data_IF_075398577290
#
_entry.id   IF_075398577290
#
_cell.length_a   1.000
_cell.length_b   1.000
_cell.length_c   1.000
_cell.angle_alpha   90.00
_cell.angle_beta   90.00
_cell.angle_gamma   90.00
#
_symmetry.space_group_name_H-M   'P 1'
#
loop_
_entity.id
_entity.type
_entity.pdbx_description
1 polymer ?
#
# COMPACT_ATOMS: atom_id res chain seq x y z
N UNK A 1 46.57 49.22 -0.69
CA UNK A 1 45.97 47.95 -0.50
C UNK A 1 44.20 47.84 -0.57
N UNK A 2 43.68 48.10 -1.10
CA UNK A 2 42.21 48.68 -1.33
C UNK A 2 41.65 47.15 -1.19
N UNK A 3 40.82 46.49 -0.86
CA UNK A 3 39.93 45.24 -0.29
C UNK A 3 39.32 44.38 -1.28
N UNK A 4 40.16 43.38 -2.04
CA UNK A 4 39.55 42.92 -3.09
C UNK A 4 37.94 41.48 -2.27
N UNK A 5 37.44 41.92 -1.50
CA UNK A 5 36.87 40.90 -1.07
C UNK A 5 35.61 41.41 -1.68
N UNK A 6 35.12 42.24 -2.13
CA UNK A 6 34.21 42.37 -2.99
C UNK A 6 33.58 41.39 -4.42
N UNK A 7 34.95 41.31 -4.92
CA UNK A 7 34.51 40.11 -6.05
C UNK A 7 34.14 38.62 -5.64
N UNK A 8 34.54 38.51 -4.12
CA UNK A 8 33.85 37.30 -3.94
C UNK A 8 32.73 37.06 -2.57
N UNK A 9 32.22 38.17 -2.19
CA UNK A 9 30.90 38.33 -1.03
C UNK A 9 29.77 38.55 -2.40
N UNK A 10 29.77 39.24 -3.60
CA UNK A 10 28.96 39.16 -4.28
C UNK A 10 28.69 37.94 -5.12
N UNK A 11 29.49 37.38 -5.57
CA UNK A 11 29.24 35.29 -6.34
C UNK A 11 28.74 35.04 -4.92
N UNK A 12 29.06 34.77 -3.94
CA UNK A 12 28.51 34.26 -2.61
C UNK A 12 27.42 34.71 -2.27
N UNK A 13 26.87 35.88 -2.09
CA UNK A 13 25.47 36.47 -2.31
C UNK A 13 24.78 35.93 -3.47
N UNK A 14 24.71 36.12 -4.57
CA UNK A 14 23.78 35.57 -5.80
C UNK A 14 23.74 33.96 -5.56
N UNK A 15 24.80 32.92 -5.16
CA UNK A 15 24.56 31.54 -4.99
C UNK A 15 23.66 31.56 -3.57
N UNK A 16 23.91 31.68 -2.40
CA UNK A 16 22.97 32.20 -1.34
C UNK A 16 21.66 32.40 -1.98
N UNK A 17 21.22 33.28 -2.35
CA UNK A 17 19.97 33.79 -3.21
C UNK A 17 19.26 32.70 -3.93
N UNK A 18 20.19 32.07 -5.00
CA UNK A 18 20.01 30.84 -5.92
C UNK A 18 19.37 30.02 -5.00
N UNK A 19 20.51 29.35 -4.54
CA UNK A 19 19.93 28.19 -3.68
C UNK A 19 18.48 28.16 -2.55
N UNK A 20 17.93 29.73 -2.19
CA UNK A 20 16.57 29.59 -1.58
C UNK A 20 15.64 29.60 -2.99
N UNK A 21 15.83 29.83 -4.37
CA UNK A 21 15.26 29.83 -5.47
C UNK A 21 15.03 28.60 -6.14
N UNK A 22 15.38 27.40 -5.29
CA UNK A 22 15.00 26.06 -5.49
C UNK A 22 13.80 26.27 -5.44
N UNK A 23 12.99 25.91 -6.56
CA UNK A 23 11.23 25.61 -6.36
C UNK A 23 11.60 23.74 -5.89
N UNK A 24 10.67 23.99 -4.39
CA UNK A 24 10.56 22.42 -4.58
C UNK A 24 9.45 22.02 -4.85
N UNK A 25 8.91 21.33 -6.29
CA UNK A 25 8.13 20.34 -6.86
C UNK A 25 7.79 19.66 -5.65
N UNK A 26 7.23 20.37 -4.39
CA UNK A 26 6.39 19.06 -3.45
C UNK A 26 5.46 18.41 -4.85
N UNK A 27 5.25 16.91 -5.20
CA UNK A 27 3.90 16.15 -5.33
C UNK A 27 2.93 16.85 -4.51
N UNK A 28 1.60 17.20 -5.09
CA UNK A 28 0.83 16.84 -4.17
C UNK A 28 0.00 16.27 -3.35
N UNK A 29 -0.09 16.45 -1.81
CA UNK A 29 -0.73 15.25 -0.87
C UNK A 29 -1.95 14.83 -2.00
N UNK A 30 -1.27 13.17 -2.35
CA UNK A 30 -2.20 11.96 -2.54
C UNK A 30 -3.76 11.84 -2.23
N UNK A 31 -3.95 12.40 -0.70
CA UNK A 31 -4.45 12.50 -0.43
C UNK A 31 -5.90 13.68 0.04
N UNK A 32 -5.21 14.48 -1.09
CA UNK A 32 -6.02 15.26 -1.17
C UNK A 32 -7.34 15.22 -1.93
N UNK A 33 -8.76 15.87 -1.33
CA UNK A 33 -9.65 15.65 -1.41
C UNK A 33 -10.20 14.55 -1.33
N UNK A 34 -9.97 13.34 -0.56
CA UNK A 34 -9.99 12.30 0.22
C UNK A 34 -10.97 12.39 1.91
N UNK A 35 -11.25 11.70 2.19
CA UNK A 35 -11.49 11.81 3.72
C UNK A 35 -11.44 10.53 4.54
N UNK A 36 -10.71 10.50 5.58
CA UNK A 36 -9.84 9.41 6.12
C UNK A 36 -10.94 8.84 6.69
N UNK A 37 -10.69 7.22 6.28
CA UNK A 37 -12.40 6.04 7.00
C UNK A 37 -11.46 5.01 7.72
N UNK A 38 -11.72 5.25 9.14
CA UNK A 38 -10.86 4.75 9.93
C UNK A 38 -10.80 3.02 9.80
N UNK A 39 -10.13 2.34 9.12
CA UNK A 39 -9.51 1.15 8.86
C UNK A 39 -9.08 0.52 10.87
N UNK A 40 -9.69 -0.46 10.94
CA UNK A 40 -9.20 -0.97 12.60
C UNK A 40 -9.28 -2.53 12.03
N UNK A 41 -8.69 -3.38 13.09
CA UNK A 41 -8.50 -4.83 13.16
C UNK A 41 -9.69 -5.45 13.12
N UNK A 42 -10.63 -4.77 13.76
CA UNK A 42 -12.34 -4.98 13.59
C UNK A 42 -12.63 -5.20 12.30
N UNK A 43 -11.72 -4.15 11.44
CA UNK A 43 -12.97 -5.32 9.51
C UNK A 43 -11.74 -5.74 9.23
N UNK A 44 -10.93 -6.68 9.77
CA UNK A 44 -9.76 -7.81 9.20
C UNK A 44 -10.46 -9.30 9.43
N UNK A 45 -10.71 -9.98 8.45
CA UNK A 45 -10.96 -11.25 8.40
C UNK A 45 -9.87 -11.92 7.69
N UNK A 46 -8.78 -12.66 8.30
CA UNK A 46 -7.95 -13.76 7.60
C UNK A 46 -8.71 -14.94 7.06
N UNK A 47 -8.38 -14.82 6.04
CA UNK A 47 -8.74 -15.90 5.56
C UNK A 47 -7.73 -16.69 4.50
N UNK A 48 -7.60 -18.24 4.70
CA UNK A 48 -6.37 -19.07 4.81
C UNK A 48 -6.58 -20.28 4.40
N UNK A 49 -5.92 -21.34 4.08
CA UNK A 49 -6.37 -22.91 3.76
C UNK A 49 -7.39 -23.47 4.98
N UNK A 50 -8.42 -23.80 4.36
CA UNK A 50 -9.27 -24.44 5.63
C UNK A 50 -8.68 -25.34 6.60
N UNK A 51 -8.12 -26.06 6.02
CA UNK A 51 -7.26 -27.27 6.69
C UNK A 51 -6.03 -27.06 7.83
N UNK A 52 -5.54 -25.76 7.39
CA UNK A 52 -4.50 -25.05 8.14
C UNK A 52 -4.64 -24.58 8.51
N UNK A 53 -4.09 -24.21 10.39
CA UNK A 53 -4.04 -23.44 11.68
C UNK A 53 -3.89 -21.53 11.01
N UNK A 54 -4.28 -20.53 11.64
CA UNK A 54 -4.03 -19.34 11.19
C UNK A 54 -2.82 -18.93 11.67
N UNK A 55 -2.14 -19.56 12.71
CA UNK A 55 -0.83 -18.98 13.40
C UNK A 55 0.29 -20.16 11.98
N UNK A 56 0.09 -20.36 11.69
CA UNK A 56 0.99 -21.32 10.49
C UNK A 56 1.27 -20.47 9.14
N UNK A 57 0.04 -19.88 8.80
CA UNK A 57 -0.16 -19.03 7.76
C UNK A 57 -0.36 -17.27 8.13
N UNK A 58 0.04 -17.30 9.08
CA UNK A 58 -0.78 -15.58 9.61
C UNK A 58 -0.10 -15.15 10.62
N UNK A 59 0.84 -13.86 10.64
CA UNK A 59 1.03 -13.17 12.17
C UNK A 59 0.73 -12.02 11.98
N UNK A 60 0.97 -11.20 13.22
CA UNK A 60 0.45 -9.65 13.34
C UNK A 60 1.34 -9.47 14.13
N UNK A 61 2.56 -8.77 14.07
CA UNK A 61 3.90 -8.58 14.87
C UNK A 61 4.22 -7.58 15.39
N UNK A 62 4.24 -6.00 15.75
CA UNK A 62 5.07 -5.04 15.58
C UNK A 62 4.18 -4.12 14.47
N UNK A 63 3.01 -3.94 14.24
CA UNK A 63 1.99 -3.55 13.22
C UNK A 63 2.61 -3.81 11.76
N UNK A 64 3.28 -5.48 11.46
CA UNK A 64 3.27 -6.21 10.48
C UNK A 64 2.52 -7.38 10.00
N UNK A 65 1.88 -7.21 9.03
CA UNK A 65 0.94 -8.54 8.99
C UNK A 65 2.06 -9.56 8.09
N UNK A 66 2.07 -10.38 8.29
CA UNK A 66 2.66 -11.27 7.68
C UNK A 66 2.10 -12.59 7.35
N UNK A 67 2.04 -12.72 5.96
CA UNK A 67 1.43 -13.92 4.82
C UNK A 67 2.63 -14.97 4.96
N UNK A 68 1.84 -16.17 4.71
CA UNK A 68 2.57 -17.42 4.28
C UNK A 68 1.29 -18.07 3.19
N UNK A 69 1.83 -18.30 1.70
CA UNK A 69 0.96 -18.67 0.81
C UNK A 69 1.64 -19.73 -0.05
N UNK A 70 1.50 -20.79 0.35
CA UNK A 70 2.39 -21.86 -0.61
C UNK A 70 1.53 -22.73 -1.81
N UNK A 71 1.86 -23.16 -2.59
CA UNK A 71 1.51 -23.61 -3.27
C UNK A 71 0.18 -24.70 -3.62
N UNK A 72 0.85 -25.84 -2.20
CA UNK A 72 0.42 -26.98 -2.40
C UNK A 72 -0.79 -27.14 -0.80
N UNK A 73 -0.99 -25.57 -0.73
CA UNK A 73 -2.46 -25.62 0.24
C UNK A 73 -3.29 -25.67 -0.44
N UNK A 74 -4.34 -26.19 0.99
CA UNK A 74 -5.88 -26.25 0.32
C UNK A 74 -6.12 -24.95 -0.29
N UNK A 75 -7.22 -24.58 -1.12
CA UNK A 75 -8.09 -23.36 -1.11
C UNK A 75 -8.52 -22.96 0.12
N UNK A 76 -9.13 -21.60 0.50
CA UNK A 76 -10.22 -21.15 1.48
C UNK A 76 -11.32 -21.89 1.98
N UNK A 77 -12.05 -22.60 0.97
CA UNK A 77 -12.88 -23.43 1.51
C UNK A 77 -13.03 -24.76 1.16
N UNK A 78 -13.37 -26.15 1.59
CA UNK A 78 -13.55 -27.39 0.65
C UNK A 78 -14.37 -27.39 -0.57
N UNK A 79 -13.16 -28.16 -1.79
CA UNK A 79 -14.46 -28.30 -2.75
C UNK A 79 -14.45 -26.89 -3.65
N UNK A 80 -13.64 -25.60 -3.19
CA UNK A 80 -13.29 -24.84 -4.31
C UNK A 80 -12.34 -24.92 -5.08
N UNK A 81 -12.61 -25.00 -6.64
CA UNK A 81 -11.57 -24.64 -7.51
C UNK A 81 -10.70 -23.43 -7.68
N UNK A 82 -10.40 -22.42 -6.77
CA UNK A 82 -9.55 -21.37 -6.04
C UNK A 82 -8.56 -21.89 -5.74
N UNK A 83 -7.14 -21.23 -6.42
CA UNK A 83 -6.22 -21.59 -5.45
C UNK A 83 -5.50 -20.83 -4.06
N UNK A 84 -4.82 -21.61 -3.64
CA UNK A 84 -4.87 -21.39 -1.90
C UNK A 84 -3.91 -19.66 -1.92
N UNK A 85 -4.79 -19.37 -1.15
CA UNK A 85 -4.45 -17.83 -0.65
C UNK A 85 -4.51 -17.72 1.29
N UNK A 86 -3.58 -16.76 1.63
CA UNK A 86 -3.65 -16.37 2.74
C UNK A 86 -3.75 -14.86 2.67
N UNK A 87 -4.83 -14.29 3.03
CA UNK A 87 -5.31 -12.88 2.65
C UNK A 87 -5.92 -12.26 4.09
N UNK A 88 -5.89 -10.83 3.80
CA UNK A 88 -7.19 -10.34 4.73
C UNK A 88 -8.35 -10.05 3.83
N UNK A 89 -9.28 -9.93 4.65
CA UNK A 89 -10.88 -9.88 3.69
C UNK A 89 -11.11 -8.12 4.53
N UNK A 90 -11.07 -6.70 3.78
CA UNK A 90 -12.03 -6.13 4.99
C UNK A 90 -13.42 -6.20 5.06
N UNK A 91 -14.22 -6.17 6.17
CA UNK A 91 -15.29 -6.49 6.20
C UNK A 91 -15.79 -4.88 6.85
N UNK A 92 -17.43 -4.10 6.53
CA UNK A 92 -18.01 -3.34 7.47
C UNK A 92 -17.53 -1.89 6.50
N UNK A 93 -16.54 -2.08 5.44
CA UNK A 93 -16.57 -1.00 4.29
C UNK A 93 -16.29 -1.37 2.82
N UNK A 94 -17.39 -2.53 2.64
CA UNK A 94 -17.57 -2.53 1.26
C UNK A 94 -18.00 -1.45 0.48
N UNK A 95 -17.46 -1.55 -0.71
CA UNK A 95 -17.47 -0.20 -1.55
C UNK A 95 -19.42 -0.31 -2.52
N UNK A 96 -19.98 1.21 -2.10
CA UNK A 96 -21.06 0.68 -2.78
C UNK A 96 -21.00 2.04 -4.10
N UNK A 97 -20.19 3.39 -3.72
CA UNK A 97 -20.45 4.44 -4.78
C UNK A 97 -18.92 5.37 -4.37
N UNK A 98 -18.68 6.08 -4.98
CA UNK A 98 -17.53 7.28 -5.09
C UNK A 98 -16.38 6.76 -5.71
N UNK A 99 -15.36 7.54 -5.12
CA UNK A 99 -13.53 6.74 -5.77
C UNK A 99 -13.09 6.59 -4.07
N UNK A 100 -12.89 5.87 -3.87
CA UNK A 100 -11.60 5.19 -2.35
C UNK A 100 -10.96 5.18 -3.36
N UNK A 101 -9.63 5.71 -2.28
CA UNK A 101 -8.10 5.53 -2.28
C UNK A 101 -7.84 4.23 -0.72
N UNK A 102 -6.82 2.79 -1.37
CA UNK A 102 -6.07 2.08 -0.40
C UNK A 102 -4.44 2.60 -0.67
N UNK A 103 -3.83 2.57 0.55
CA UNK A 103 -2.34 2.97 0.61
C UNK A 103 -1.81 1.76 1.42
N UNK A 104 -0.72 1.07 1.22
CA UNK A 104 -0.34 0.74 2.07
C UNK A 104 1.79 0.28 1.49
N UNK A 105 2.29 0.01 2.65
CA UNK A 105 3.31 -0.42 2.35
C UNK A 105 3.14 -2.29 2.51
N UNK A 106 3.82 -2.69 1.03
CA UNK A 106 4.21 -4.31 1.08
C UNK A 106 5.38 -4.93 0.34
N UNK A 107 5.95 -6.15 1.03
CA UNK A 107 7.14 -6.55 0.76
C UNK A 107 6.54 -7.83 0.73
N UNK A 108 7.52 -8.22 -1.06
CA UNK A 108 7.06 -9.88 -1.20
C UNK A 108 8.94 -10.44 -1.53
N UNK A 109 9.18 -11.34 -0.79
CA UNK A 109 10.35 -11.58 -1.12
C UNK A 109 10.90 -12.19 -2.01
N UNK A 110 12.34 -12.52 -2.55
CA UNK A 110 12.50 -12.47 -3.64
C UNK A 110 12.68 -14.32 -4.32
N UNK A 111 12.18 -14.37 -5.40
CA UNK A 111 11.71 -15.64 -5.22
C UNK A 111 10.52 -15.85 -5.71
N UNK A 112 9.31 -15.38 -4.71
CA UNK A 112 7.98 -15.64 -5.27
C UNK A 112 7.72 -14.99 -6.64
N UNK A 113 6.83 -16.13 -7.31
CA UNK A 113 6.03 -15.69 -8.26
C UNK A 113 4.71 -16.24 -7.96
N UNK A 114 4.20 -15.34 -9.01
CA UNK A 114 2.20 -15.29 -9.14
C UNK A 114 1.66 -14.61 -8.11
N UNK A 115 2.43 -14.12 -7.03
CA UNK A 115 1.70 -12.98 -6.01
C UNK A 115 0.63 -12.23 -6.13
N UNK A 116 -0.37 -12.34 -5.27
CA UNK A 116 -1.54 -11.17 -5.14
C UNK A 116 -1.33 -10.35 -4.34
N UNK A 117 -1.05 -9.23 -4.22
CA UNK A 117 -0.96 -8.44 -2.81
C UNK A 117 -1.92 -7.53 -2.39
N UNK A 118 -2.41 -7.53 -3.54
CA UNK A 118 -4.14 -6.23 -3.57
C UNK A 118 -5.21 -6.85 -4.48
N UNK A 119 -6.24 -6.95 -4.39
CA UNK A 119 -7.30 -7.11 -4.86
C UNK A 119 -8.86 -6.38 -4.50
N UNK A 120 -9.37 -6.04 -5.85
CA UNK A 120 -10.77 -5.43 -5.18
C UNK A 120 -11.94 -6.49 -6.20
N UNK A 121 -12.88 -7.19 -5.30
CA UNK A 121 -14.27 -7.79 -5.99
C UNK A 121 -15.00 -7.31 -6.16
N UNK A 122 -15.57 -6.88 -7.19
CA UNK A 122 -17.30 -6.16 -7.32
C UNK A 122 -18.15 -7.15 -7.06
N UNK A 123 -19.60 -6.70 -6.56
CA UNK A 123 -20.23 -7.33 -6.76
C UNK A 123 -20.72 -8.33 -7.89
N UNK A 124 -21.00 -9.36 -7.71
CA UNK A 124 -21.05 -10.18 -9.33
C UNK A 124 -22.21 -10.44 -10.14
N UNK A 125 -22.52 -8.99 -10.60
CA UNK A 125 -23.73 -8.66 -11.72
C UNK A 125 -22.47 -8.06 -12.82
N UNK A 126 -21.68 -8.18 -13.11
CA UNK A 126 -21.20 -8.03 -14.32
C UNK A 126 -22.04 -7.60 -15.66
N UNK A 127 -22.30 -5.99 -15.88
CA UNK A 127 -21.39 -5.22 -16.98
C UNK A 127 -21.83 -3.77 -17.01
N UNK A 128 -20.93 -2.92 -16.33
CA UNK A 128 -20.60 -1.67 -16.86
C UNK A 128 -19.45 -1.96 -17.99
N UNK A 129 -19.56 -1.95 -19.17
CA UNK A 129 -18.29 -1.53 -20.05
C UNK A 129 -17.87 -0.34 -20.49
N UNK A 130 -17.41 0.46 -19.95
CA UNK A 130 -17.00 1.33 -20.89
C UNK A 130 -16.66 1.78 -21.91
#
# INVERSE_FOLDING_TARGET
MRSSNIFVILPLFLLLVSIENIVRVYGEDPTYGFTSVPLTEANFVVQKPYNIPVEQRYSFIDGVHRFWVYAHDKPYSPGSPTQPRTEIRIKGLDYHSGVWQFEGYGYVPKGTSGATIAQIHGSGDGVLRH
#
